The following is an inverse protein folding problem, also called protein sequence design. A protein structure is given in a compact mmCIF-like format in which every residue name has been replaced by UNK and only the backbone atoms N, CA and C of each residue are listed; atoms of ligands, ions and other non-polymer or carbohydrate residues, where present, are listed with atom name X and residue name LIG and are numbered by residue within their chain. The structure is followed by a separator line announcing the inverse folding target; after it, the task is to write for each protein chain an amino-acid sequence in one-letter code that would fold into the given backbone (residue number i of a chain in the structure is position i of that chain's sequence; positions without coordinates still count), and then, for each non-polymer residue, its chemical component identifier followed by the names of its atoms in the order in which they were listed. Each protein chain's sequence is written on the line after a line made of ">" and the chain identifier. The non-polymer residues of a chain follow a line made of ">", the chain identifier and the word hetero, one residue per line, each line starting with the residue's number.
data_IF_382043438395
#
_entry.id   IF_382043438395
#
_cell.length_a   1.000
_cell.length_b   1.000
_cell.length_c   1.000
_cell.angle_alpha   90.00
_cell.angle_beta   90.00
_cell.angle_gamma   90.00
#
_symmetry.space_group_name_H-M   'P 1'
#
loop_
_entity.id
_entity.type
_entity.pdbx_description
1 polymer ?
#
# COMPACT_ATOMS: atom_id res chain seq x y z
N UNK A 1 -29.27 -8.95 -27.35
CA UNK A 1 -28.29 -9.79 -25.88
C UNK A 1 -27.24 -8.70 -25.79
N UNK A 2 -27.13 -8.04 -25.34
CA UNK A 2 -26.36 -6.50 -25.07
C UNK A 2 -25.14 -7.50 -24.01
N UNK A 3 -24.03 -7.95 -24.33
CA UNK A 3 -22.70 -8.34 -23.84
C UNK A 3 -22.31 -7.28 -23.17
N UNK A 4 -22.86 -6.78 -21.93
CA UNK A 4 -21.95 -6.32 -20.77
C UNK A 4 -21.12 -6.68 -20.65
N UNK A 5 -19.70 -6.14 -21.32
CA UNK A 5 -18.42 -6.32 -21.07
C UNK A 5 -18.06 -5.61 -19.81
N UNK A 6 -18.49 -6.74 -18.47
CA UNK A 6 -17.55 -6.12 -17.57
C UNK A 6 -16.16 -5.64 -17.67
N UNK A 7 -15.63 -4.66 -17.56
CA UNK A 7 -14.03 -4.19 -17.10
C UNK A 7 -12.86 -5.13 -16.68
N UNK A 8 -12.65 -5.63 -17.18
CA UNK A 8 -11.45 -7.20 -16.33
C UNK A 8 -10.34 -5.92 -15.23
N UNK A 9 -11.53 -6.51 -14.08
CA UNK A 9 -10.48 -5.37 -12.85
C UNK A 9 -8.68 -5.92 -13.08
N UNK A 10 -7.70 -5.11 -13.02
CA UNK A 10 -6.17 -5.13 -13.07
C UNK A 10 -6.15 -6.03 -12.01
N UNK A 11 -4.59 -6.56 -11.42
CA UNK A 11 -3.97 -7.13 -10.21
C UNK A 11 -3.50 -5.92 -9.33
N UNK A 12 -3.39 -6.54 -7.94
CA UNK A 12 -2.76 -5.24 -7.13
C UNK A 12 -1.35 -5.08 -8.02
N UNK A 13 -0.14 -6.16 -8.22
CA UNK A 13 0.52 -5.76 -8.72
C UNK A 13 1.20 -5.42 -10.20
N UNK A 14 0.00 -4.62 -10.86
CA UNK A 14 0.38 -3.85 -12.13
C UNK A 14 1.33 -2.54 -11.97
N UNK A 15 1.80 -2.34 -10.97
CA UNK A 15 2.49 -1.70 -10.06
C UNK A 15 4.20 -1.28 -10.53
N UNK A 16 4.66 -1.62 -11.86
CA UNK A 16 5.68 -1.53 -12.19
C UNK A 16 5.59 -1.54 -13.82
N UNK A 17 6.16 -0.68 -14.06
CA UNK A 17 6.66 -0.07 -15.68
C UNK A 17 5.61 0.12 -16.61
N UNK A 18 5.33 1.88 -17.06
CA UNK A 18 5.88 2.30 -18.34
C UNK A 18 5.88 3.95 -18.09
N UNK A 19 6.68 4.34 -17.56
CA UNK A 19 7.13 6.46 -17.94
C UNK A 19 7.48 6.05 -19.80
N UNK A 20 6.53 6.17 -20.12
CA UNK A 20 6.43 7.04 -21.75
C UNK A 20 5.39 8.42 -21.73
N UNK A 21 5.86 9.83 -21.10
CA UNK A 21 4.91 10.41 -21.55
C UNK A 21 5.55 11.66 -21.13
N UNK A 22 6.02 12.46 -21.81
CA UNK A 22 6.64 13.63 -22.27
C UNK A 22 6.10 15.04 -21.28
N UNK A 23 6.56 15.45 -20.59
CA UNK A 23 6.10 16.46 -20.00
C UNK A 23 5.92 18.29 -20.43
N UNK A 24 4.51 18.28 -20.63
CA UNK A 24 3.63 19.91 -21.41
C UNK A 24 3.80 20.64 -20.13
N UNK A 25 3.97 21.69 -19.78
CA UNK A 25 4.10 22.50 -19.32
C UNK A 25 2.24 23.65 -19.66
N UNK A 26 1.37 23.09 -18.35
CA UNK A 26 0.36 24.17 -18.49
C UNK A 26 -0.21 24.40 -17.47
N UNK A 27 -0.48 26.06 -17.50
CA UNK A 27 -0.08 27.34 -16.37
C UNK A 27 -1.63 27.05 -15.26
N UNK A 28 -1.38 27.78 -14.22
CA UNK A 28 -2.37 28.06 -13.35
C UNK A 28 -3.82 28.36 -13.50
N UNK A 29 -4.46 28.11 -12.30
CA UNK A 29 -5.94 28.94 -11.96
C UNK A 29 -6.34 28.20 -10.00
N UNK A 30 -6.55 29.04 -9.62
CA UNK A 30 -6.66 28.80 -8.06
C UNK A 30 -8.42 28.89 -8.10
N UNK A 31 -8.64 28.40 -7.36
CA UNK A 31 -9.62 28.99 -6.32
C UNK A 31 -9.67 28.77 -4.80
N UNK A 32 -9.86 30.36 -4.57
CA UNK A 32 -10.26 30.06 -2.80
C UNK A 32 -11.00 29.82 -2.45
N UNK A 33 -11.54 28.99 -1.07
CA UNK A 33 -12.95 28.45 -0.82
C UNK A 33 -12.87 27.67 0.01
N UNK A 34 -13.38 28.17 1.49
CA UNK A 34 -14.11 27.48 2.94
C UNK A 34 -13.47 26.65 3.70
N UNK A 35 -13.15 26.85 4.38
CA UNK A 35 -12.69 26.00 6.03
C UNK A 35 -13.85 24.95 6.30
N UNK A 36 -13.80 24.07 6.36
CA UNK A 36 -14.79 23.13 7.10
C UNK A 36 -13.90 22.59 8.22
N UNK A 37 -13.93 22.46 9.44
CA UNK A 37 -13.10 21.91 10.32
C UNK A 37 -14.29 20.60 10.20
N UNK A 38 -13.29 19.63 10.44
CA UNK A 38 -13.85 18.13 10.86
C UNK A 38 -12.87 17.71 12.00
N UNK A 39 -13.35 17.87 12.70
CA UNK A 39 -12.85 17.37 14.16
C UNK A 39 -12.55 16.10 14.28
N UNK A 40 -11.37 15.38 13.29
CA UNK A 40 -11.16 13.69 13.44
C UNK A 40 -10.64 13.18 15.03
N UNK A 41 -11.81 12.34 15.91
CA UNK A 41 -11.39 11.91 16.94
C UNK A 41 -10.44 10.88 16.86
N UNK A 42 -8.79 10.48 17.00
CA UNK A 42 -8.12 9.69 16.97
C UNK A 42 -8.55 8.78 17.79
N UNK A 43 -9.07 8.00 18.33
CA UNK A 43 -8.97 6.75 19.09
C UNK A 43 -7.81 5.92 18.96
N UNK A 44 -6.37 6.15 19.44
CA UNK A 44 -5.96 4.53 19.20
C UNK A 44 -5.58 4.16 20.08
N UNK A 45 -6.11 2.94 19.69
CA UNK A 45 -5.78 1.47 20.48
C UNK A 45 -4.37 1.23 21.34
N UNK A 46 -4.45 1.18 22.47
CA UNK A 46 -2.88 0.51 23.36
C UNK A 46 -2.99 -0.94 22.81
N UNK A 47 -1.31 -1.25 22.78
CA UNK A 47 -1.14 -2.58 22.46
C UNK A 47 -1.26 -3.27 23.88
N UNK A 48 -2.54 -3.68 24.13
CA UNK A 48 -2.76 -4.68 24.68
C UNK A 48 -3.10 -5.90 23.87
N UNK A 49 -2.03 -6.87 23.70
CA UNK A 49 -2.38 -8.28 23.05
C UNK A 49 -3.66 -9.30 23.52
N UNK A 50 -4.76 -8.68 22.65
CA UNK A 50 -5.67 -9.51 22.38
C UNK A 50 -6.18 -8.75 20.85
N UNK A 51 -5.68 -9.80 19.82
CA UNK A 51 -6.79 -9.88 18.60
C UNK A 51 -8.27 -9.79 18.64
N UNK A 52 -8.88 -8.28 19.50
CA UNK A 52 -10.23 -8.30 18.80
C UNK A 52 -9.98 -7.16 17.53
N UNK A 53 -9.48 -8.40 16.79
CA UNK A 53 -9.95 -7.68 15.12
C UNK A 53 -11.25 -7.08 14.94
N UNK A 54 -11.16 -5.82 14.76
CA UNK A 54 -12.84 -5.81 14.43
C UNK A 54 -12.67 -6.08 12.98
N UNK A 55 -12.80 -7.27 12.76
CA UNK A 55 -13.43 -8.23 11.93
C UNK A 55 -14.62 -7.73 11.41
N UNK A 56 -15.10 -6.97 10.15
CA UNK A 56 -16.29 -7.39 9.92
C UNK A 56 -16.21 -9.19 9.91
N UNK A 57 -17.51 -10.05 10.51
CA UNK A 57 -17.12 -11.51 10.60
C UNK A 57 -16.72 -11.93 8.97
N UNK A 58 -16.57 -11.24 8.19
CA UNK A 58 -16.39 -11.68 6.59
C UNK A 58 -15.48 -11.02 5.81
N UNK A 59 -14.11 -10.32 7.06
CA UNK A 59 -13.09 -9.74 6.46
C UNK A 59 -13.25 -8.56 4.89
N UNK A 60 -14.23 -8.04 5.42
CA UNK A 60 -14.69 -6.52 4.68
C UNK A 60 -14.00 -5.39 5.03
N UNK A 61 -13.48 -4.71 4.54
CA UNK A 61 -13.61 -3.18 4.91
C UNK A 61 -11.96 -3.01 4.45
N UNK A 62 -11.36 -2.10 4.90
CA UNK A 62 -9.80 -1.94 5.33
C UNK A 62 -9.07 -2.37 5.82
N UNK A 63 -7.86 -2.91 4.70
CA UNK A 63 -6.82 -4.05 5.45
C UNK A 63 -6.24 -2.87 6.50
N UNK A 64 -5.83 -3.75 7.55
CA UNK A 64 -5.43 -3.27 9.19
C UNK A 64 -4.14 -4.34 9.29
N UNK A 65 -3.07 -3.74 9.70
CA UNK A 65 -2.22 -4.40 10.24
C UNK A 65 -1.99 -4.02 12.15
N UNK A 66 -2.07 -5.33 12.65
CA UNK A 66 -2.53 -5.25 14.31
C UNK A 66 -0.66 -5.06 14.84
N UNK A 67 0.30 -5.31 14.27
CA UNK A 67 1.90 -5.83 14.83
C UNK A 67 2.80 -4.40 14.82
N UNK A 68 3.01 -4.20 15.06
CA UNK A 68 4.23 -2.77 14.93
C UNK A 68 5.78 -2.22 15.89
N UNK A 69 6.78 -2.37 15.44
CA UNK A 69 7.60 -1.77 16.29
C UNK A 69 7.65 0.08 16.12
N UNK A 70 7.14 0.79 17.37
CA UNK A 70 6.83 2.15 17.27
C UNK A 70 7.73 3.06 18.29
N UNK A 71 8.31 4.57 17.88
CA UNK A 71 8.79 5.43 18.43
C UNK A 71 8.51 6.56 18.55
N UNK A 72 7.20 6.66 18.71
CA UNK A 72 6.33 7.71 19.00
C UNK A 72 5.24 8.17 18.05
N UNK A 73 4.68 9.24 18.40
CA UNK A 73 3.73 9.52 17.48
C UNK A 73 4.10 10.35 15.96
N UNK A 74 3.43 9.66 14.96
CA UNK A 74 3.92 9.70 13.29
C UNK A 74 4.22 10.99 13.33
N UNK A 75 5.37 11.81 12.85
CA UNK A 75 5.37 13.13 12.38
C UNK A 75 5.10 13.29 11.28
N UNK A 76 4.29 13.82 9.97
CA UNK A 76 4.51 13.92 8.32
C UNK A 76 6.14 14.38 8.06
N UNK A 77 6.42 14.48 6.92
CA UNK A 77 6.94 14.83 6.19
C UNK A 77 7.21 16.09 5.90
N UNK A 78 7.58 17.16 5.89
CA UNK A 78 7.86 18.65 5.42
C UNK A 78 8.80 19.00 4.42
N UNK A 79 8.83 19.77 3.34
CA UNK A 79 10.19 20.22 2.68
C UNK A 79 11.71 20.02 3.62
N UNK A 80 11.45 20.67 4.99
CA UNK A 80 12.55 20.39 5.64
C UNK A 80 13.03 19.06 6.57
N UNK A 81 12.11 18.01 6.38
CA UNK A 81 12.39 17.02 6.89
C UNK A 81 11.75 15.77 6.87
N UNK A 82 11.93 14.27 6.25
CA UNK A 82 11.54 13.46 6.15
C UNK A 82 10.35 13.36 7.33
N UNK A 83 9.18 11.55 6.97
CA UNK A 83 8.61 11.28 8.13
C UNK A 83 9.66 11.33 9.56
N UNK A 84 8.89 11.35 10.56
CA UNK A 84 9.22 10.73 11.32
C UNK A 84 8.64 9.98 11.92
N UNK A 85 9.03 8.57 13.53
CA UNK A 85 8.33 7.74 14.43
C UNK A 85 7.33 7.21 13.09
N UNK A 86 7.73 6.95 11.81
CA UNK A 86 7.05 5.67 10.74
C UNK A 86 7.00 4.74 11.60
N UNK A 87 5.89 3.87 12.32
CA UNK A 87 5.51 2.79 12.53
C UNK A 87 6.28 1.77 11.61
N UNK A 88 7.25 0.97 12.48
CA UNK A 88 7.74 -0.36 11.58
C UNK A 88 6.65 -1.69 11.59
N UNK A 89 6.25 -2.02 10.39
CA UNK A 89 5.14 -3.31 10.27
C UNK A 89 6.44 -4.48 10.66
N UNK A 90 6.00 -5.12 11.58
CA UNK A 90 6.05 -6.42 12.09
C UNK A 90 5.79 -7.73 11.39
N UNK A 91 6.52 -8.71 11.07
CA UNK A 91 5.62 -9.54 10.22
C UNK A 91 4.64 -10.63 11.84
N UNK A 92 3.61 -10.85 11.18
CA UNK A 92 2.67 -11.58 12.24
C UNK A 92 3.52 -13.10 12.17
N UNK A 93 3.36 -13.92 13.11
CA UNK A 93 3.71 -15.46 13.31
C UNK A 93 2.97 -16.50 12.19
N UNK A 94 1.76 -15.81 12.24
CA UNK A 94 0.79 -16.63 11.26
C UNK A 94 0.60 -16.45 9.75
N UNK A 95 1.32 -15.31 9.34
CA UNK A 95 1.24 -14.97 8.25
C UNK A 95 1.56 -16.19 6.99
N UNK A 96 2.41 -17.15 7.25
CA UNK A 96 2.44 -18.49 6.15
C UNK A 96 1.68 -19.22 6.59
N UNK A 97 0.39 -19.04 7.32
CA UNK A 97 -0.39 -20.78 7.39
C UNK A 97 -1.31 -20.22 5.97
N UNK A 98 -1.50 -21.88 5.96
CA UNK A 98 -2.26 -21.82 4.53
C UNK A 98 -3.78 -21.87 4.76
N UNK A 99 -4.42 -20.48 5.62
CA UNK A 99 -5.81 -19.98 6.20
C UNK A 99 -5.87 -18.55 5.47
N UNK A 100 -7.68 -18.41 5.22
CA UNK A 100 -7.67 -17.48 5.16
C UNK A 100 -6.81 -16.20 6.15
N UNK A 101 -7.17 -16.15 7.21
CA UNK A 101 -6.40 -15.60 8.52
C UNK A 101 -4.53 -14.94 7.89
N UNK A 102 -4.00 -16.54 7.64
CA UNK A 102 -2.30 -15.78 6.84
C UNK A 102 -2.47 -15.12 6.07
N UNK A 103 -3.65 -15.30 4.59
CA UNK A 103 -3.54 -14.57 3.36
C UNK A 103 -3.70 -12.97 4.05
N UNK A 104 -4.70 -13.11 4.72
CA UNK A 104 -5.20 -11.37 5.44
C UNK A 104 -3.81 -10.96 5.96
N UNK A 105 -2.88 -11.54 6.87
CA UNK A 105 -1.50 -10.95 7.57
C UNK A 105 -0.92 -10.44 6.74
N UNK A 106 -1.15 -11.62 5.59
CA UNK A 106 0.11 -11.07 4.34
C UNK A 106 0.13 -9.93 3.86
N UNK A 107 -1.39 -9.76 3.37
CA UNK A 107 -1.90 -8.45 2.82
C UNK A 107 -1.52 -7.43 3.60
N UNK A 108 -1.92 -7.53 4.93
CA UNK A 108 -1.63 -6.25 5.63
C UNK A 108 -0.54 -6.09 6.02
N UNK A 109 0.52 -6.78 6.18
CA UNK A 109 1.74 -6.79 6.38
C UNK A 109 2.33 -6.33 5.03
N UNK A 110 1.95 -6.56 3.70
CA UNK A 110 2.51 -6.00 2.75
C UNK A 110 2.38 -4.52 1.88
N UNK A 111 0.97 -4.25 2.77
CA UNK A 111 0.60 -2.69 2.75
C UNK A 111 1.09 -1.94 3.62
N UNK A 112 1.44 -2.14 5.19
CA UNK A 112 2.11 -1.16 5.94
C UNK A 112 3.68 -0.85 5.39
N UNK A 113 4.38 -2.40 4.68
CA UNK A 113 5.61 -2.44 4.49
C UNK A 113 5.56 -1.77 3.01
N UNK A 114 4.77 -1.45 2.38
CA UNK A 114 4.55 -0.09 0.97
C UNK A 114 4.37 1.15 1.64
N UNK A 115 3.35 1.09 2.36
CA UNK A 115 3.59 2.76 3.20
C UNK A 115 4.82 3.12 3.55
N UNK A 116 5.46 1.95 4.45
CA UNK A 116 6.45 2.20 5.24
C UNK A 116 7.98 2.35 4.76
N UNK A 117 8.00 1.49 3.36
CA UNK A 117 8.73 2.02 2.59
C UNK A 117 8.44 3.55 1.66
N UNK A 118 7.75 3.89 1.16
CA UNK A 118 7.20 5.14 0.81
C UNK A 118 7.64 6.41 2.06
N UNK A 119 7.17 6.16 3.02
CA UNK A 119 7.58 7.61 3.77
C UNK A 119 9.14 7.34 4.39
N UNK A 120 9.78 6.52 4.55
CA UNK A 120 11.20 6.03 4.99
C UNK A 120 12.20 5.87 4.05
N UNK A 121 11.88 5.14 2.92
CA UNK A 121 12.90 4.66 1.69
C UNK A 121 13.13 3.62 2.35
N UNK A 122 13.18 2.91 3.48
CA UNK A 122 13.81 1.48 4.05
C UNK A 122 12.43 0.27 3.61
N UNK A 123 12.92 -0.38 2.50
CA UNK A 123 12.64 -1.62 1.87
C UNK A 123 12.83 -2.71 2.56
N UNK A 124 13.54 -2.95 3.70
CA UNK A 124 13.65 -4.40 4.31
C UNK A 124 11.84 -5.17 4.81
N UNK A 125 11.55 -4.29 5.26
CA UNK A 125 9.69 -5.11 5.79
C UNK A 125 9.23 -5.42 4.53
N UNK A 126 9.02 -4.85 3.59
CA UNK A 126 8.46 -5.45 2.31
C UNK A 126 9.07 -6.67 1.62
N UNK A 127 10.72 -6.55 1.60
CA UNK A 127 11.92 -7.10 1.36
C UNK A 127 11.67 -8.28 1.37
N UNK A 128 10.69 -9.14 3.06
CA UNK A 128 10.73 -10.27 3.51
C UNK A 128 9.88 -10.61 2.80
N UNK A 129 8.70 -10.23 2.15
CA UNK A 129 7.65 -10.91 1.91
C UNK A 129 7.51 -10.69 0.14
N UNK A 130 8.40 -9.96 -1.00
CA UNK A 130 8.02 -9.82 -2.27
C UNK A 130 9.31 -8.68 -2.54
N UNK A 131 9.66 -9.17 -3.94
CA UNK A 131 10.59 -8.20 -4.45
C UNK A 131 9.94 -7.03 -4.64
N UNK A 132 10.92 -6.10 -3.03
CA UNK A 132 10.48 -4.34 -3.15
C UNK A 132 10.48 -3.50 -4.09
N UNK A 133 11.87 -4.18 -5.26
CA UNK A 133 12.57 -3.21 -6.29
C UNK A 133 11.25 -3.04 -7.16
N UNK A 134 10.77 -4.17 -7.80
CA UNK A 134 10.01 -4.18 -8.48
C UNK A 134 8.26 -3.88 -8.13
N UNK A 135 7.98 -3.57 -6.59
CA UNK A 135 7.13 -3.10 -6.06
C UNK A 135 7.00 -1.88 -6.35
N UNK A 136 7.70 -0.96 -5.69
CA UNK A 136 8.43 0.53 -5.15
C UNK A 136 8.92 0.83 -6.68
N UNK A 137 8.38 1.95 -7.27
CA UNK A 137 8.97 2.91 -8.71
C UNK A 137 10.51 3.17 -8.15
N UNK A 138 11.59 2.90 -8.61
CA UNK A 138 12.67 3.44 -8.82
C UNK A 138 12.72 4.89 -8.78
N UNK A 139 12.27 5.75 -9.09
CA UNK A 139 12.30 6.95 -8.78
C UNK A 139 12.05 7.70 -7.77
N UNK A 140 11.57 6.88 -6.52
CA UNK A 140 11.09 7.15 -5.38
C UNK A 140 11.94 6.90 -4.56
N UNK A 141 12.43 5.38 -4.99
CA UNK A 141 13.76 4.57 -4.28
C UNK A 141 14.87 5.32 -4.25
N UNK A 142 15.43 5.99 -5.76
CA UNK A 142 16.76 6.84 -5.93
C UNK A 142 16.58 8.47 -4.93
N UNK A 143 15.17 8.73 -4.98
CA UNK A 143 15.57 10.22 -3.99
C UNK A 143 15.69 9.58 -2.30
N UNK A 144 15.54 8.72 -1.37
CA UNK A 144 15.65 8.61 -0.27
C UNK A 144 17.49 8.01 -0.31
N UNK A 145 17.59 6.91 -1.60
CA UNK A 145 18.98 6.77 -1.87
C UNK A 145 20.04 8.02 -1.81
N UNK A 146 19.82 8.59 -2.63
CA UNK A 146 20.67 9.99 -3.10
C UNK A 146 20.29 11.45 -2.02
N UNK A 147 19.53 10.86 -0.98
CA UNK A 147 18.87 11.86 0.03
C UNK A 147 18.64 13.23 -0.71
N UNK A 148 18.01 12.77 -1.77
CA UNK A 148 17.41 14.42 -2.84
C UNK A 148 16.21 14.44 -2.47
N UNK A 149 15.42 13.83 -1.39
CA UNK A 149 14.00 13.97 -1.63
C UNK A 149 13.17 13.15 0.00
N UNK A 150 11.91 13.25 -0.55
CA UNK A 150 11.15 11.96 0.01
C UNK A 150 9.56 12.26 -0.51
N UNK A 151 8.68 11.17 0.35
CA UNK A 151 7.30 11.53 0.31
C UNK A 151 6.61 12.29 1.81
N UNK A 152 6.16 13.31 1.43
CA UNK A 152 4.71 13.98 2.17
C UNK A 152 4.11 13.58 2.19
N UNK A 153 3.33 12.69 3.12
CA UNK A 153 1.85 12.32 3.58
C UNK A 153 1.46 12.02 4.69
N UNK A 154 0.14 11.35 4.83
CA UNK A 154 -0.03 10.57 5.74
C UNK A 154 -0.01 9.14 6.26
N UNK A 155 0.17 8.46 7.27
CA UNK A 155 0.70 7.54 7.66
C UNK A 155 0.51 6.16 6.62
N UNK A 156 -0.63 6.45 6.49
CA UNK A 156 -1.36 5.13 5.55
C UNK A 156 -1.37 5.91 4.29
N UNK A 157 -0.82 6.39 3.07
CA UNK A 157 -0.84 6.54 1.69
C UNK A 157 -1.62 5.66 0.85
N UNK A 158 -1.07 4.12 0.99
CA UNK A 158 -1.75 3.44 0.11
C UNK A 158 -2.67 2.76 1.27
N UNK A 159 -3.75 2.13 0.83
CA UNK A 159 -4.73 1.66 1.35
C UNK A 159 -5.26 0.44 0.28
N UNK A 160 -6.11 -0.55 1.08
CA UNK A 160 -6.33 -1.75 0.08
C UNK A 160 -7.81 -1.93 1.34
N UNK A 161 -8.85 -2.03 0.34
CA UNK A 161 -10.37 -2.19 0.80
C UNK A 161 -10.84 -3.56 0.33
N UNK A 162 -11.25 -4.04 1.42
CA UNK A 162 -11.76 -6.05 0.05
C UNK A 162 -13.05 -5.42 0.27
N UNK A 163 -13.53 -5.68 -0.94
CA UNK A 163 -14.98 -5.07 -1.52
C UNK A 163 -15.90 -6.66 -1.40
N UNK A 164 -15.40 -7.52 -1.38
CA UNK A 164 -16.52 -8.71 -1.25
C UNK A 164 -15.76 -9.38 0.17
N UNK A 165 -16.83 -9.85 0.94
CA UNK A 165 -16.58 -10.57 2.12
C UNK A 165 -15.96 -11.89 1.65
N UNK A 166 -14.61 -12.31 2.24
CA UNK A 166 -13.94 -13.27 2.66
C UNK A 166 -14.37 -14.36 3.42
N UNK A 167 -14.76 -15.90 3.18
CA UNK A 167 -14.68 -16.84 3.84
C UNK A 167 -14.01 -17.20 4.94
N UNK A 168 -14.57 -17.40 5.84
CA UNK A 168 -13.08 -18.17 6.68
C UNK A 168 -12.73 -19.80 6.49
N UNK A 169 -12.74 -20.08 5.22
CA UNK A 169 -12.62 -21.00 4.91
C UNK A 169 -11.67 -21.76 5.31
N UNK A 170 -11.08 -23.11 6.40
CA UNK A 170 -10.44 -23.45 6.89
C UNK A 170 -9.86 -24.60 6.35
N UNK A 171 -10.03 -24.64 5.43
CA UNK A 171 -9.99 -25.77 4.51
C UNK A 171 -10.33 -24.79 2.72
N UNK A 172 -9.03 -24.11 2.48
CA UNK A 172 -8.76 -23.45 1.11
C UNK A 172 -8.72 -24.73 0.13
N UNK A 173 -9.83 -24.41 -1.12
CA UNK A 173 -9.94 -25.90 -1.85
C UNK A 173 -9.18 -25.16 -3.25
N UNK A 174 -8.37 -24.24 -3.28
CA UNK A 174 -7.36 -23.86 -4.37
C UNK A 174 -6.09 -23.23 -3.70
N UNK A 175 -5.07 -23.15 -4.22
CA UNK A 175 -3.53 -22.48 -3.90
C UNK A 175 -4.14 -21.00 -4.12
N UNK A 176 -4.91 -20.85 -5.26
CA UNK A 176 -5.08 -19.31 -6.11
C UNK A 176 -6.11 -19.08 -5.50
N UNK A 177 -5.96 -17.60 -4.75
CA UNK A 177 -7.19 -16.66 -4.52
C UNK A 177 -7.53 -15.25 -4.90
N UNK A 178 -9.04 -14.80 -5.16
CA UNK A 178 -8.95 -13.80 -5.79
C UNK A 178 -9.91 -12.94 -5.16
N UNK A 179 -9.57 -11.59 -4.27
CA UNK A 179 -10.49 -10.85 -3.64
C UNK A 179 -10.55 -9.42 -4.57
N UNK A 180 -12.28 -9.29 -4.32
CA UNK A 180 -12.52 -8.13 -5.25
C UNK A 180 -11.95 -6.71 -4.20
N UNK A 181 -11.19 -6.09 -4.92
CA UNK A 181 -10.81 -4.74 -3.57
C UNK A 181 -10.76 -3.62 -4.78
N UNK A 182 -10.66 -2.32 -3.44
CA UNK A 182 -10.35 -1.04 -4.27
C UNK A 182 -8.44 -0.78 -3.44
N UNK A 183 -7.88 -0.39 -3.99
CA UNK A 183 -6.31 0.59 -4.14
C UNK A 183 -7.58 1.98 -3.27
N UNK A 184 -7.09 2.47 -2.76
CA UNK A 184 -6.77 4.21 -2.82
C UNK A 184 -5.63 4.69 -1.91
N UNK A 185 -5.35 5.58 -2.57
CA UNK A 185 -4.05 6.35 -2.81
C UNK A 185 -4.17 7.84 -2.17
N UNK A 186 -3.95 8.05 -0.91
CA UNK A 186 -4.69 9.46 -0.62
C UNK A 186 -3.44 10.77 -1.76
N UNK A 187 -4.54 11.61 -1.91
CA UNK A 187 -4.61 12.49 -2.96
C UNK A 187 -3.71 13.64 -2.16
N UNK A 188 -3.45 13.82 -1.06
CA UNK A 188 -2.48 14.39 -0.17
C UNK A 188 -1.20 14.12 -0.05
N UNK A 189 -1.07 13.14 -0.56
CA UNK A 189 0.46 12.38 -0.57
C UNK A 189 1.14 13.33 -1.61
N UNK A 190 2.49 13.61 -1.41
CA UNK A 190 3.24 14.81 -2.36
C UNK A 190 4.66 13.88 -2.57
N UNK A 191 5.36 14.37 -3.41
CA UNK A 191 7.01 13.62 -3.62
C UNK A 191 7.78 15.22 -3.32
N UNK A 192 8.99 15.31 -2.37
CA UNK A 192 9.32 16.76 -2.36
C UNK A 192 10.96 16.31 -3.05
N UNK A 193 11.16 17.15 -3.67
CA UNK A 193 12.84 17.04 -4.46
C UNK A 193 13.42 18.08 -4.02
N UNK A 194 14.82 17.95 -3.37
CA UNK A 194 15.45 19.03 -2.58
C UNK A 194 16.22 19.73 -4.27
N UNK A 195 16.52 19.03 -5.07
CA UNK A 195 17.32 19.60 -5.54
C UNK A 195 17.15 20.14 -6.96
N UNK A 196 15.87 20.80 -7.04
CA UNK A 196 15.17 22.00 -8.01
C UNK A 196 14.14 22.83 -6.67
N UNK A 197 14.07 22.16 -5.68
CA UNK A 197 13.09 22.63 -4.49
C UNK A 197 11.53 22.51 -5.01
N UNK A 198 11.05 21.55 -5.46
CA UNK A 198 10.05 21.33 -6.03
C UNK A 198 8.87 19.99 -5.12
N UNK A 199 7.67 20.06 -4.93
CA UNK A 199 6.92 19.43 -4.68
C UNK A 199 5.59 18.91 -5.67
N UNK A 200 5.66 17.77 -6.02
CA UNK A 200 4.61 17.26 -6.90
C UNK A 200 3.95 16.36 -6.18
N UNK A 201 2.58 16.19 -6.69
CA UNK A 201 1.71 14.80 -6.38
C UNK A 201 2.68 14.03 -6.46
N UNK A 202 1.67 12.91 -5.59
CA UNK A 202 2.65 11.45 -5.29
C UNK A 202 1.68 10.63 -6.49
N UNK A 203 0.44 10.73 -6.92
CA UNK A 203 0.16 10.05 -7.91
C UNK A 203 0.35 10.05 -9.09
N UNK A 204 0.87 11.69 -9.73
CA UNK A 204 1.65 11.82 -10.96
C UNK A 204 2.78 11.08 -10.68
N UNK A 205 3.69 10.78 -9.61
CA UNK A 205 4.80 10.28 -9.21
C UNK A 205 4.91 8.66 -9.84
N UNK A 206 3.86 8.07 -9.23
CA UNK A 206 3.86 6.33 -9.49
C UNK A 206 2.97 6.22 -10.33
N UNK A 207 2.62 7.51 -11.21
CA UNK A 207 1.56 6.73 -12.38
C UNK A 207 0.31 6.64 -11.88
N UNK A 208 -0.56 7.22 -11.15
CA UNK A 208 -1.70 6.15 -10.55
C UNK A 208 -2.73 7.50 -10.58
N UNK A 209 -3.83 7.06 -10.27
CA UNK A 209 -5.03 7.54 -9.81
C UNK A 209 -5.70 7.53 -8.26
N UNK A 210 -6.56 8.09 -7.60
CA UNK A 210 -6.74 8.04 -6.10
C UNK A 210 -7.28 6.57 -5.77
N UNK A 211 -8.09 6.33 -6.94
CA UNK A 211 -9.20 5.08 -6.55
C UNK A 211 -8.84 4.15 -7.44
N UNK A 212 -8.58 2.78 -7.64
CA UNK A 212 -8.62 1.72 -8.23
C UNK A 212 -9.48 0.83 -8.10
N UNK A 213 -10.05 -0.08 -8.96
CA UNK A 213 -11.13 -1.51 -8.31
C UNK A 213 -9.79 -2.54 -9.12
N UNK A 214 -9.62 -3.28 -8.13
CA UNK A 214 -8.54 -4.16 -8.71
C UNK A 214 -8.93 -5.89 -7.97
N UNK A 215 -8.54 -6.89 -8.12
CA UNK A 215 -8.39 -8.34 -7.76
C UNK A 215 -7.06 -8.69 -7.13
N UNK A 216 -7.23 -8.44 -5.88
CA UNK A 216 -5.92 -9.00 -5.10
C UNK A 216 -6.24 -10.50 -5.32
N UNK A 217 -4.69 -10.63 -6.05
CA UNK A 217 -4.85 -12.60 -6.39
C UNK A 217 -3.59 -12.81 -5.83
N UNK A 218 -3.76 -13.53 -4.92
CA UNK A 218 -2.55 -14.67 -4.54
C UNK A 218 -2.43 -15.95 -4.73
N UNK A 219 -1.41 -16.55 -4.77
CA UNK A 219 -0.91 -18.08 -4.53
C UNK A 219 -0.23 -18.20 -3.52
N UNK A 220 -0.48 -19.12 -2.98
CA UNK A 220 0.28 -19.87 -1.79
C UNK A 220 1.13 -21.25 -2.28
N UNK A 221 2.35 -20.48 -2.89
CA UNK A 221 3.36 -21.67 -3.44
C UNK A 221 5.03 -21.59 -2.22
N UNK A 222 5.29 -23.04 -1.73
CA UNK A 222 6.31 -23.29 -0.94
C UNK A 222 6.29 -23.03 -0.09
N UNK A 223 4.80 -22.79 0.81
CA UNK A 223 4.89 -22.47 2.22
C UNK A 223 4.36 -20.69 2.39
N UNK A 224 4.43 -20.17 1.43
CA UNK A 224 4.40 -18.62 1.42
C UNK A 224 3.16 -18.51 0.43
N UNK A 225 2.34 -16.71 1.17
CA UNK A 225 1.98 -16.68 0.27
C UNK A 225 2.48 -15.75 -0.79
N UNK A 226 1.97 -15.26 -1.48
CA UNK A 226 2.75 -14.61 -3.49
C UNK A 226 1.75 -13.78 -3.56
N UNK A 227 2.05 -12.42 -3.88
CA UNK A 227 1.31 -11.80 -4.61
C UNK A 227 1.46 -11.94 -6.23
N UNK A 228 0.33 -12.05 -7.23
CA UNK A 228 0.24 -12.83 -8.57
C UNK A 228 -0.09 -11.40 -9.36
N UNK A 229 0.80 -11.40 -10.47
CA UNK A 229 0.60 -10.42 -11.59
C UNK A 229 -0.26 -10.87 -12.56
N UNK A 230 -0.70 -9.65 -13.40
CA UNK A 230 -1.83 -9.91 -14.48
C UNK A 230 -1.85 -11.20 -15.51
N UNK A 231 -0.28 -11.22 -15.60
CA UNK A 231 0.31 -12.52 -16.50
C UNK A 231 0.47 -13.84 -15.57
N UNK A 232 0.13 -13.65 -14.62
CA UNK A 232 0.00 -14.61 -13.53
C UNK A 232 1.41 -15.38 -13.20
N UNK A 233 2.57 -14.41 -13.56
CA UNK A 233 4.12 -14.83 -12.85
C UNK A 233 3.62 -14.07 -10.85
N UNK A 234 4.61 -14.89 -9.99
CA UNK A 234 4.41 -14.28 -8.72
C UNK A 234 5.55 -13.19 -8.81
N UNK A 235 5.62 -12.14 -7.86
CA UNK A 235 6.59 -11.40 -7.05
C UNK A 235 7.09 -11.92 -6.31
N UNK A 236 7.59 -12.89 -6.50
CA UNK A 236 9.00 -13.49 -5.25
C UNK A 236 9.48 -12.58 -4.89
N UNK A 237 10.03 -12.33 -3.49
CA UNK A 237 11.02 -12.16 -2.67
C UNK A 237 12.63 -12.73 -3.46
N UNK A 238 13.73 -11.67 -3.90
CA UNK A 238 14.70 -11.75 -3.59
C UNK A 238 15.66 -12.24 -2.42
N UNK A 239 16.38 -13.50 -2.77
CA UNK A 239 17.90 -13.20 -1.70
C UNK A 239 18.23 -11.90 -1.73
N UNK A 240 18.70 -11.48 -0.32
CA UNK A 240 18.72 -10.59 0.02
C UNK A 240 20.73 -10.21 -0.29
#
# INVERSE_FOLDING_TARGET
>A
MNSTHLPTRRTILALGLSISGTFTLSSCARPEGRTSQYEYSEVYPTPSQTFEQNRGADYSGTIQLGTYEKHGKYVPGTQEHKAQNVPKPLQPHYINEYSSDGMYAFLAYWVESVNYAYLTGDIKPLSQVTDATATIPSAVLDLYQKNTGWVIGPQHIFTIELSTPGSHDVTLKSPDRIWQSVINISSEAQVYDSTNNSTQSFLKVIDRVEKEEVNARLRYLDGHWNLVKEDGSINQRKPL
#
